data_IF_772722286549
#
_entry.id   IF_772722286549
#
_cell.length_a   1.000
_cell.length_b   1.000
_cell.length_c   1.000
_cell.angle_alpha   90.00
_cell.angle_beta   90.00
_cell.angle_gamma   90.00
#
_symmetry.space_group_name_H-M   'P 1'
#
loop_
_entity.id
_entity.type
_entity.pdbx_description
1 polymer ?
#
# COMPACT_ATOMS: atom_id res chain seq x y z
N UNK A 1 13.81 1.94 -0.89
CA UNK A 1 12.76 2.49 -1.81
C UNK A 1 11.93 2.28 -2.18
N UNK A 2 11.17 3.50 -2.06
CA UNK A 2 9.89 3.55 -1.99
C UNK A 2 9.28 3.57 -3.60
N UNK A 3 9.00 2.35 -3.81
CA UNK A 3 8.97 2.11 -5.54
C UNK A 3 6.91 1.58 -5.48
N UNK A 4 6.65 1.88 -7.09
CA UNK A 4 5.47 1.18 -6.94
C UNK A 4 5.35 -0.26 -6.80
N UNK A 5 4.28 -0.56 -5.87
CA UNK A 5 4.13 -1.84 -6.13
C UNK A 5 4.76 -2.30 -4.48
N UNK A 6 4.96 -1.49 -3.92
CA UNK A 6 5.74 -1.45 -2.61
C UNK A 6 4.42 -1.76 -1.60
N UNK A 7 4.47 -2.55 -0.62
CA UNK A 7 3.24 -3.07 0.52
C UNK A 7 4.05 -2.12 1.70
N UNK A 8 2.96 -1.53 2.11
CA UNK A 8 3.57 -0.56 3.44
C UNK A 8 2.78 -0.91 4.31
N UNK A 9 2.65 -0.89 5.45
CA UNK A 9 1.83 -1.24 6.56
C UNK A 9 1.77 0.41 7.49
N UNK A 10 0.31 0.94 7.75
CA UNK A 10 0.33 2.37 8.36
C UNK A 10 0.72 1.45 9.67
N UNK A 11 1.53 2.09 10.70
CA UNK A 11 2.19 2.19 12.15
C UNK A 11 1.11 2.92 13.10
N UNK A 12 0.51 4.27 12.16
CA UNK A 12 -0.21 5.95 12.87
C UNK A 12 -1.36 6.06 12.34
N UNK A 13 -1.82 6.31 12.91
CA UNK A 13 -3.54 6.82 12.16
C UNK A 13 -4.51 6.13 12.52
N UNK A 14 -5.86 6.51 11.94
CA UNK A 14 -7.16 5.41 12.44
C UNK A 14 -6.96 4.64 11.56
N UNK A 15 -6.19 4.19 10.39
CA UNK A 15 -6.08 2.94 9.86
C UNK A 15 -4.74 2.18 10.48
N UNK A 16 -4.57 2.39 11.88
CA UNK A 16 -3.37 1.99 12.21
C UNK A 16 -3.19 -0.24 12.45
N UNK A 17 -2.69 -0.87 11.52
CA UNK A 17 -2.42 -2.19 11.76
C UNK A 17 -2.76 -2.44 10.57
N UNK A 18 -3.68 -1.40 9.29
CA UNK A 18 -3.84 -1.87 7.83
C UNK A 18 -2.81 -2.38 7.04
N UNK A 19 -2.66 -2.73 6.01
CA UNK A 19 -1.82 -2.89 4.99
C UNK A 19 -2.30 -2.42 3.64
N UNK A 20 -1.43 -1.97 3.03
CA UNK A 20 -1.98 -0.65 1.69
C UNK A 20 -0.75 -1.07 0.56
N UNK A 21 -0.76 -1.03 -0.09
CA UNK A 21 0.39 -1.03 -1.41
C UNK A 21 0.34 0.27 -2.05
N UNK A 22 1.64 0.83 -2.76
CA UNK A 22 2.26 1.76 -3.71
C UNK A 22 1.72 2.24 -5.08
N UNK A 23 0.37 2.84 -5.00
CA UNK A 23 0.23 2.95 -7.06
C UNK A 23 1.09 3.39 -7.24
N UNK A 24 1.38 4.96 -7.12
CA UNK A 24 2.34 5.88 -7.41
C UNK A 24 2.77 6.76 -6.08
N UNK A 25 3.94 7.18 -6.42
CA UNK A 25 4.71 7.98 -5.83
C UNK A 25 4.31 9.60 -6.22
N UNK A 26 4.08 10.40 -5.69
CA UNK A 26 3.63 11.73 -5.73
C UNK A 26 4.57 13.01 -5.99
N UNK A 27 4.91 12.50 -4.76
CA UNK A 27 6.40 13.19 -4.24
C UNK A 27 6.64 12.28 -3.78
N UNK A 28 8.24 13.21 -3.34
CA UNK A 28 9.27 12.32 -1.85
C UNK A 28 8.41 12.14 -0.71
N UNK A 29 7.37 13.09 -0.34
CA UNK A 29 6.95 12.68 1.04
C UNK A 29 5.52 12.14 1.03
N UNK A 30 4.67 12.35 -0.71
CA UNK A 30 3.68 11.51 -0.65
C UNK A 30 3.50 10.72 -1.67
N UNK A 31 2.52 9.31 -0.97
CA UNK A 31 2.53 8.26 -2.28
C UNK A 31 1.01 8.38 -2.21
N UNK A 32 0.59 7.89 -3.75
CA UNK A 32 -1.15 7.11 -3.68
C UNK A 32 -0.53 5.82 -2.78
N UNK A 33 -1.59 5.49 -1.95
CA UNK A 33 -2.00 4.25 -1.36
C UNK A 33 -3.50 3.31 -1.33
N UNK A 34 -3.39 2.50 -2.07
CA UNK A 34 -4.70 1.73 -1.88
C UNK A 34 -4.53 0.27 -1.51
N UNK A 35 -5.93 -0.52 -1.47
CA UNK A 35 -5.86 -1.83 -0.45
C UNK A 35 -7.10 -1.68 -0.07
N UNK A 36 -6.26 -2.87 1.28
CA UNK A 36 -7.59 -3.03 2.81
C UNK A 36 -7.81 -1.11 3.36
N UNK A 37 -7.02 0.08 2.94
CA UNK A 37 -7.26 1.36 3.38
C UNK A 37 -8.24 2.23 2.18
N UNK A 38 -8.83 3.28 2.41
CA UNK A 38 -9.41 3.76 0.93
C UNK A 38 -8.05 4.19 0.37
N UNK A 39 -8.28 4.63 -1.28
CA UNK A 39 -7.64 4.97 -2.20
C UNK A 39 -7.62 7.11 -1.77
N UNK A 40 -6.58 6.96 -1.24
CA UNK A 40 -5.92 7.97 -0.56
C UNK A 40 -4.39 8.51 -1.02
N UNK A 41 -4.28 9.65 -0.91
CA UNK A 41 -2.63 10.43 -0.27
C UNK A 41 -2.65 10.05 1.21
N UNK A 42 -1.06 9.56 1.22
CA UNK A 42 -0.95 9.51 2.57
C UNK A 42 0.33 9.81 2.89
N UNK A 43 1.18 10.22 3.89
CA UNK A 43 2.62 10.39 3.80
C UNK A 43 3.31 9.62 4.37
N UNK A 44 4.61 9.36 3.18
CA UNK A 44 5.41 8.17 3.50
C UNK A 44 6.28 7.83 4.87
N UNK A 45 6.09 8.94 5.99
CA UNK A 45 6.34 8.79 7.07
C UNK A 45 5.33 8.36 8.75
N UNK A 46 3.88 7.85 7.48
CA UNK A 46 3.44 7.13 8.59
C UNK A 46 3.26 5.62 8.00
N UNK A 47 3.73 5.49 6.72
CA UNK A 47 3.77 3.90 6.26
C UNK A 47 5.26 3.46 6.37
N UNK A 48 5.12 2.15 7.16
CA UNK A 48 6.15 1.56 6.69
C UNK A 48 6.15 0.37 6.17
N UNK A 49 6.98 0.71 5.10
CA UNK A 49 7.74 -0.32 4.13
C UNK A 49 8.04 -1.49 4.08
N UNK A 50 7.26 -2.56 3.79
CA UNK A 50 7.62 -3.82 4.00
C UNK A 50 8.80 -4.17 2.78
N UNK A 51 9.70 -5.38 2.94
CA UNK A 51 9.82 -6.11 2.53
C UNK A 51 9.75 -6.86 1.22
N UNK A 52 8.21 -6.96 1.10
CA UNK A 52 7.21 -7.39 0.05
C UNK A 52 7.09 -6.37 -0.81
N UNK A 53 7.22 -7.04 -2.26
CA UNK A 53 6.89 -6.15 -3.03
C UNK A 53 5.62 -6.96 -4.19
N UNK A 54 5.05 -6.54 -4.26
CA UNK A 54 3.99 -6.85 -5.24
C UNK A 54 3.47 -5.83 -6.54
N UNK A 55 3.63 -6.16 -7.86
CA UNK A 55 3.36 -5.52 -8.99
C UNK A 55 1.74 -5.19 -9.18
N UNK A 56 1.79 -4.05 -9.61
CA UNK A 56 0.23 -2.87 -9.06
C UNK A 56 0.53 -2.05 -10.08
N UNK A 57 -0.87 -2.01 -10.83
CA UNK A 57 -0.71 -0.78 -11.50
C UNK A 57 -1.79 0.56 -11.07
N UNK A 58 -1.43 1.78 -11.37
CA UNK A 58 -2.38 2.86 -11.24
C UNK A 58 -3.91 2.49 -12.16
N UNK A 59 -4.18 1.73 -12.72
CA UNK A 59 -5.52 1.43 -13.74
C UNK A 59 -5.88 -0.04 -12.61
N UNK A 60 -5.21 -0.31 -12.01
CA UNK A 60 -5.90 -1.69 -11.03
C UNK A 60 -7.15 -1.48 -10.29
N UNK A 61 -8.01 -2.28 -10.72
CA UNK A 61 -9.36 -1.86 -10.00
C UNK A 61 -9.01 -2.70 -8.10
N UNK A 62 -9.72 -1.71 -7.14
CA UNK A 62 -9.87 -2.26 -6.06
C UNK A 62 -9.69 -3.66 -5.54
N UNK A 63 -10.53 -4.79 -6.13
CA UNK A 63 -10.30 -5.91 -6.17
C UNK A 63 -9.39 -6.42 -6.43
N UNK A 64 -8.61 -6.25 -7.61
CA UNK A 64 -7.36 -7.11 -7.87
C UNK A 64 -6.24 -6.43 -6.87
N UNK A 65 -6.32 -4.96 -6.36
CA UNK A 65 -5.30 -4.69 -5.21
C UNK A 65 -5.51 -5.81 -4.34
N UNK A 66 -6.96 -5.75 -3.81
CA UNK A 66 -7.11 -7.13 -2.51
C UNK A 66 -6.37 -8.34 -2.73
N UNK A 67 -6.53 -8.81 -4.16
CA UNK A 67 -6.56 -9.73 -4.19
C UNK A 67 -4.88 -10.06 -4.18
N UNK A 68 -3.94 -9.35 -5.10
CA UNK A 68 -2.50 -9.27 -4.57
C UNK A 68 -1.86 -9.09 -3.41
N UNK A 69 -2.65 -8.25 -2.56
CA UNK A 69 -2.16 -7.95 -1.19
C UNK A 69 -2.54 -9.34 -0.35
N UNK A 70 -3.44 -9.81 -0.78
CA UNK A 70 -3.92 -11.70 0.15
C UNK A 70 -3.17 -12.53 -0.54
N UNK A 71 -2.68 -12.62 -1.76
CA UNK A 71 -1.79 -13.72 -2.43
C UNK A 71 -0.32 -13.12 -1.46
N UNK A 72 0.39 -11.47 -2.02
CA UNK A 72 1.36 -11.18 -0.82
C UNK A 72 1.56 -11.55 0.48
N UNK A 73 0.94 -12.60 0.81
CA UNK A 73 1.31 -13.08 2.26
C UNK A 73 0.76 -12.12 3.55
N UNK A 74 0.33 -10.86 3.44
CA UNK A 74 0.22 -9.87 4.21
C UNK A 74 -0.75 -9.51 5.04
N UNK A 75 -1.54 -10.65 4.73
CA UNK A 75 -3.36 -11.05 5.36
C UNK A 75 -3.35 -12.44 5.53
N UNK A 76 -2.17 -13.05 6.68
CA UNK A 76 -2.73 -14.07 7.19
C UNK A 76 -3.83 -14.70 7.84
N UNK A 77 -4.46 -15.20 8.17
CA UNK A 77 -5.66 -15.80 8.61
C UNK A 77 -5.45 -15.43 10.55
#
# INVERSE_FOLDING_TARGET
>A
MIEVGRVCRKEKGHEKGKYCVILEVIDDNFVLVDGQVKRRRCNIAHLTPLPTKVEVKKEMSKEEILKKLTEAGVLKP
#
